data_IF_972594219763
#
_entry.id   IF_972594219763
#
_cell.length_a   1.000
_cell.length_b   1.000
_cell.length_c   1.000
_cell.angle_alpha   90.00
_cell.angle_beta   90.00
_cell.angle_gamma   90.00
#
_symmetry.space_group_name_H-M   'P 1'
#
loop_
_entity.id
_entity.type
_entity.pdbx_description
1 polymer ?
#
# COMPACT_ATOMS: atom_id res chain seq x y z
N UNK A 1 26.05 -7.45 21.60
CA UNK A 1 25.84 -5.51 21.38
C UNK A 1 25.12 -5.76 19.92
N UNK A 2 24.03 -5.55 20.09
CA UNK A 2 23.26 -5.17 18.47
C UNK A 2 22.64 -3.86 18.55
N UNK A 3 23.03 -2.95 18.69
CA UNK A 3 21.91 -1.54 19.14
C UNK A 3 21.62 -2.09 17.45
N UNK A 4 20.48 -2.36 17.19
CA UNK A 4 19.25 -1.59 16.21
C UNK A 4 19.18 -0.06 16.77
N UNK A 5 19.57 0.50 16.00
CA UNK A 5 19.36 2.19 15.88
C UNK A 5 17.84 2.27 14.97
N UNK A 6 17.34 2.61 16.08
CA UNK A 6 15.77 2.51 16.07
C UNK A 6 15.61 4.04 15.40
N UNK A 7 15.79 4.08 14.21
CA UNK A 7 15.93 5.25 13.13
C UNK A 7 14.48 5.85 13.27
N UNK A 8 13.98 6.66 14.21
CA UNK A 8 12.76 7.46 14.39
C UNK A 8 12.70 7.91 13.07
N UNK A 9 12.04 7.66 11.98
CA UNK A 9 11.38 8.09 10.46
C UNK A 9 10.51 8.67 10.92
N UNK A 10 10.28 9.69 11.34
CA UNK A 10 9.04 10.41 11.60
C UNK A 10 8.19 11.34 10.24
N UNK A 11 8.48 10.39 9.47
CA UNK A 11 7.88 10.44 7.76
C UNK A 11 7.06 9.45 7.48
N UNK A 12 6.30 10.11 6.01
CA UNK A 12 5.38 9.23 5.43
C UNK A 12 6.00 8.27 4.62
N UNK A 13 5.90 6.98 4.92
CA UNK A 13 6.81 5.69 3.95
C UNK A 13 6.42 5.45 2.48
N UNK A 14 4.94 5.98 2.37
CA UNK A 14 4.58 5.88 0.77
C UNK A 14 5.36 7.05 0.12
N UNK A 15 5.89 6.62 -0.67
CA UNK A 15 6.52 8.06 -1.53
C UNK A 15 5.97 8.50 -2.78
N UNK A 16 5.63 7.34 -3.38
CA UNK A 16 5.05 7.97 -4.73
C UNK A 16 3.94 7.03 -4.95
N UNK A 17 3.04 7.47 -5.75
CA UNK A 17 1.88 7.16 -6.45
C UNK A 17 1.57 6.81 -7.81
N UNK A 18 1.20 5.92 -8.18
CA UNK A 18 0.48 5.60 -9.64
C UNK A 18 -1.29 6.18 -9.83
N UNK A 19 -2.08 5.94 -8.91
CA UNK A 19 -3.28 6.17 -8.78
C UNK A 19 -3.40 7.82 -7.96
N UNK A 20 -3.91 8.49 -9.15
CA UNK A 20 -3.69 9.94 -8.26
C UNK A 20 -5.05 9.89 -7.31
N UNK A 21 -6.26 8.95 -7.69
CA UNK A 21 -7.52 9.48 -6.78
C UNK A 21 -7.02 8.87 -5.43
N UNK A 22 -6.38 7.66 -5.37
CA UNK A 22 -5.64 6.98 -4.05
C UNK A 22 -4.73 7.67 -3.23
N UNK A 23 -4.15 8.64 -3.55
CA UNK A 23 -3.10 9.40 -3.41
C UNK A 23 -3.95 10.67 -2.73
N UNK A 24 -4.98 11.40 -3.55
CA UNK A 24 -6.08 12.21 -2.79
C UNK A 24 -6.79 11.67 -1.57
N UNK A 25 -7.42 10.57 -1.87
CA UNK A 25 -8.02 9.82 -0.57
C UNK A 25 -7.38 9.87 0.24
N UNK A 26 -5.77 9.60 0.26
CA UNK A 26 -5.01 9.45 1.63
C UNK A 26 -4.57 10.72 2.02
N UNK A 27 -4.33 11.52 1.30
CA UNK A 27 -4.08 12.73 1.36
C UNK A 27 -5.12 13.69 2.53
N UNK A 28 -6.61 13.48 1.58
CA UNK A 28 -7.43 14.53 2.28
C UNK A 28 -8.61 13.69 2.65
N UNK A 29 -8.94 12.54 2.93
CA UNK A 29 -9.95 11.57 3.06
C UNK A 29 -10.69 11.65 2.24
N UNK A 30 -10.68 12.36 0.98
CA UNK A 30 -11.65 12.96 -0.27
C UNK A 30 -12.21 11.29 -1.21
N UNK A 31 -13.14 10.88 -1.09
CA UNK A 31 -13.75 9.92 -2.02
C UNK A 31 -14.19 9.95 -3.42
N UNK A 32 -13.83 11.53 -3.74
CA UNK A 32 -14.09 11.37 -5.19
C UNK A 32 -13.04 10.54 -6.41
N UNK A 33 -12.14 10.13 -5.95
CA UNK A 33 -10.89 9.66 -6.87
C UNK A 33 -11.15 7.77 -6.70
N UNK A 34 -12.21 6.78 -5.93
CA UNK A 34 -12.34 6.17 -4.89
C UNK A 34 -13.39 5.29 -4.56
N UNK A 35 -13.31 4.16 -5.08
CA UNK A 35 -14.62 3.24 -4.30
C UNK A 35 -15.53 3.89 -3.28
N UNK A 36 -16.17 4.32 -3.00
CA UNK A 36 -16.57 4.36 -1.71
C UNK A 36 -17.00 3.66 -0.75
N UNK A 37 -17.75 2.38 -0.99
CA UNK A 37 -18.13 1.44 -0.91
C UNK A 37 -16.48 0.39 -0.37
N UNK A 38 -15.20 0.83 -1.19
CA UNK A 38 -13.76 0.38 -0.23
C UNK A 38 -13.34 1.11 0.67
N UNK A 39 -13.77 2.72 0.94
CA UNK A 39 -13.04 3.43 1.61
C UNK A 39 -12.71 3.47 3.16
N UNK A 40 -13.62 2.94 3.45
CA UNK A 40 -12.95 2.18 4.75
C UNK A 40 -11.58 1.21 4.74
N UNK A 41 -12.04 0.57 4.11
CA UNK A 41 -10.44 -1.12 3.56
C UNK A 41 -9.86 0.03 3.24
N UNK A 42 -9.73 0.71 1.90
CA UNK A 42 -8.93 1.67 2.08
C UNK A 42 -8.27 2.41 2.90
N UNK A 43 -8.42 3.04 3.43
CA UNK A 43 -8.12 3.62 4.70
C UNK A 43 -7.31 3.47 5.30
N UNK A 44 -7.94 1.79 5.81
CA UNK A 44 -7.10 0.99 6.74
C UNK A 44 -5.84 0.27 6.22
N UNK A 45 -5.99 0.14 4.84
CA UNK A 45 -4.72 -0.75 4.04
C UNK A 45 -3.47 0.26 4.12
N UNK A 46 -4.22 1.68 3.30
CA UNK A 46 -3.55 2.82 3.25
C UNK A 46 -2.19 3.42 4.69
N UNK A 47 -2.99 3.32 5.46
CA UNK A 47 -2.54 3.57 7.06
C UNK A 47 -1.31 2.74 7.25
N UNK A 48 -1.52 1.78 7.16
CA UNK A 48 -0.82 0.13 7.73
C UNK A 48 0.29 -0.06 6.21
N UNK A 49 0.36 0.30 5.07
CA UNK A 49 1.26 0.45 4.13
C UNK A 49 2.39 2.15 4.57
N UNK A 50 1.54 3.05 5.20
CA UNK A 50 2.62 4.18 5.46
C UNK A 50 3.16 3.85 6.51
N UNK A 51 3.27 2.56 7.00
CA UNK A 51 4.02 2.45 8.02
C UNK A 51 4.99 1.26 8.13
N UNK A 52 4.43 0.52 7.04
CA UNK A 52 5.18 -0.95 6.47
C UNK A 52 6.87 -0.56 5.96
N UNK A 53 7.40 -1.46 6.92
CA UNK A 53 8.62 -1.11 5.81
C UNK A 53 9.37 -2.26 5.42
N UNK A 54 8.96 -3.31 5.21
CA UNK A 54 8.85 -4.69 4.44
C UNK A 54 7.45 -5.76 4.46
N UNK A 55 7.45 -6.19 3.47
CA UNK A 55 6.25 -7.04 3.00
C UNK A 55 5.59 -7.64 3.84
N UNK A 56 6.24 -8.44 4.94
CA UNK A 56 5.88 -9.32 6.30
C UNK A 56 4.98 -7.81 7.31
N UNK A 57 4.99 -7.15 7.54
CA UNK A 57 4.47 -5.75 7.90
C UNK A 57 2.90 -6.05 7.52
N UNK A 58 2.69 -5.57 5.98
CA UNK A 58 1.21 -6.06 5.22
C UNK A 58 0.85 -7.45 4.85
N UNK A 59 1.15 -8.58 5.52
CA UNK A 59 1.19 -9.94 5.29
C UNK A 59 -0.02 -9.86 6.39
N UNK A 60 -1.20 -9.65 6.17
CA UNK A 60 -2.47 -9.12 7.05
C UNK A 60 -3.38 -10.46 6.92
N UNK A 61 -4.21 -11.29 7.42
CA UNK A 61 -5.15 -12.45 7.42
C UNK A 61 -6.06 -11.89 6.44
N UNK A 62 -6.22 -12.26 5.45
CA UNK A 62 -7.49 -12.59 4.19
C UNK A 62 -6.98 -10.95 3.34
N UNK A 63 -5.81 -10.48 3.63
CA UNK A 63 -5.01 -9.01 2.35
C UNK A 63 -4.68 -10.50 1.31
N UNK A 64 -4.69 -11.25 1.36
CA UNK A 64 -3.99 -12.16 0.65
C UNK A 64 -2.71 -11.84 -0.30
N UNK A 65 -1.67 -11.20 0.56
CA UNK A 65 -0.44 -10.54 0.18
C UNK A 65 0.05 -11.93 -0.80
N UNK A 66 0.77 -11.31 -1.61
CA UNK A 66 1.60 -11.58 -2.83
C UNK A 66 2.36 -11.08 -3.33
N UNK A 67 3.59 -11.97 -4.14
CA UNK A 67 4.58 -11.24 -5.29
C UNK A 67 3.58 -11.24 -6.33
N UNK A 68 4.13 -10.04 -7.38
CA UNK A 68 3.64 -10.27 -8.64
C UNK A 68 4.78 -10.62 -9.72
N UNK A 69 4.69 -10.84 -11.05
CA UNK A 69 5.69 -11.45 -11.69
C UNK A 69 5.58 -10.51 -13.00
N UNK A 70 6.69 -10.97 -14.19
CA UNK A 70 6.19 -10.63 -15.59
C UNK A 70 6.87 -9.05 -15.36
N UNK A 71 6.28 -8.37 -16.20
CA UNK A 71 6.29 -6.47 -15.91
C UNK A 71 5.89 -6.16 -14.70
N UNK A 72 5.34 -6.91 -13.73
CA UNK A 72 5.39 -6.34 -12.14
C UNK A 72 6.23 -7.10 -11.06
N UNK A 73 6.95 -7.83 -11.68
CA UNK A 73 8.02 -8.30 -10.95
C UNK A 73 8.68 -7.23 -9.88
N UNK A 74 8.83 -7.36 -8.84
CA UNK A 74 8.81 -6.63 -7.86
C UNK A 74 8.16 -5.55 -6.88
N UNK A 75 6.86 -6.01 -7.73
CA UNK A 75 5.80 -5.29 -7.29
C UNK A 75 5.02 -6.44 -6.26
N UNK A 76 3.99 -5.94 -5.13
CA UNK A 76 3.20 -6.72 -4.19
C UNK A 76 1.61 -6.21 -4.54
N UNK A 77 1.12 -7.52 -4.37
CA UNK A 77 -0.30 -7.04 -4.02
C UNK A 77 -1.34 -7.37 -3.15
N UNK A 78 -1.94 -6.64 -2.56
CA UNK A 78 -3.14 -6.90 -1.77
C UNK A 78 -4.50 -6.58 -2.12
N UNK A 79 -5.34 -7.48 -1.42
CA UNK A 79 -6.96 -7.81 -2.00
C UNK A 79 -8.21 -6.48 -0.99
N UNK A 80 -8.17 -5.57 -1.44
CA UNK A 80 -9.57 -5.00 -1.00
C UNK A 80 -10.66 -5.66 -1.41
N UNK A 81 -11.00 -5.78 -2.14
CA UNK A 81 -12.79 -6.31 -2.17
C UNK A 81 -12.22 -7.21 -3.21
N UNK A 82 -13.14 -7.98 -3.39
CA UNK A 82 -13.43 -9.06 -4.72
C UNK A 82 -12.11 -8.93 -5.65
N UNK A 83 -12.42 -8.59 -6.57
CA UNK A 83 -11.24 -8.39 -7.60
C UNK A 83 -10.29 -6.75 -7.57
N UNK A 84 -10.66 -6.18 -6.41
CA UNK A 84 -10.12 -4.70 -6.61
C UNK A 84 -8.34 -5.28 -5.70
N UNK A 85 -7.56 -4.46 -5.88
CA UNK A 85 -6.08 -4.89 -5.27
C UNK A 85 -5.78 -3.31 -5.31
N UNK A 86 -4.87 -3.31 -4.10
CA UNK A 86 -3.75 -2.10 -4.03
C UNK A 86 -2.11 -2.94 -4.64
N UNK A 87 -1.96 -1.90 -5.70
CA UNK A 87 -0.59 -2.70 -5.31
C UNK A 87 0.74 -1.63 -5.72
N UNK A 88 1.83 -2.13 -4.90
CA UNK A 88 2.94 -1.17 -4.41
C UNK A 88 4.10 -2.20 -4.57
N UNK A 89 5.40 -1.58 -4.64
CA UNK A 89 6.76 -1.68 -4.39
C UNK A 89 7.33 -1.48 -3.06
N UNK A 90 8.43 -2.09 -2.68
CA UNK A 90 9.23 -1.77 -1.63
C UNK A 90 10.64 -1.32 -2.50
N UNK A 91 10.95 0.02 -1.94
CA UNK A 91 12.41 0.69 -1.87
C UNK A 91 13.24 1.20 -0.77
N UNK A 92 14.08 0.17 -0.58
CA UNK A 92 14.49 -0.11 1.02
C UNK A 92 13.13 -0.30 1.87
N UNK A 93 13.44 0.98 3.14
CA UNK A 93 11.94 0.83 3.23
C UNK A 93 10.89 1.35 3.13
N UNK A 94 11.02 2.37 1.84
CA UNK A 94 9.81 3.13 2.04
C UNK A 94 8.70 2.25 0.43
N UNK A 95 7.66 2.48 0.56
CA UNK A 95 6.79 2.05 -0.47
C UNK A 95 6.36 3.34 -1.22
N UNK A 96 6.80 2.49 -2.21
CA UNK A 96 6.40 3.21 -3.79
C UNK A 96 5.64 2.78 -5.15
N UNK A 97 4.81 3.39 -6.01
CA UNK A 97 4.31 3.43 -7.34
C UNK A 97 3.33 2.88 -6.79
N UNK A 98 2.05 3.64 -5.78
CA UNK A 98 1.16 2.55 -4.42
C UNK A 98 0.12 2.84 -6.05
N UNK A 99 -0.40 1.84 -6.59
CA UNK A 99 -1.90 1.91 -7.69
C UNK A 99 -2.91 0.94 -6.69
N UNK A 100 -4.13 1.13 -7.26
CA UNK A 100 -5.37 0.70 -6.89
C UNK A 100 -6.03 0.18 -8.19
N UNK A 101 -6.08 -0.64 -8.55
CA UNK A 101 -6.90 -1.47 -9.92
C UNK A 101 -7.97 -2.67 -9.31
N UNK A 102 -8.93 -2.43 -10.83
CA UNK A 102 -9.75 -3.94 -10.64
C UNK A 102 -8.99 -5.06 -11.30
N UNK A 103 -8.99 -6.20 -11.15
CA UNK A 103 -8.55 -7.11 -11.49
C UNK A 103 -10.19 -7.82 -12.49
N UNK A 104 -10.31 -6.55 -13.53
CA UNK A 104 -11.51 -7.20 -14.32
C UNK A 104 -11.14 -6.43 -16.09
#
# INVERSE_FOLDING_TARGET
>A
MAECDVSHHNGPLIVSWRHKGLKVFFETGSTSGVRVDHSKRLAHALAILNRARTPDNVNIPGWRLHPLKGELAGFWSITINANWRIIFRFLDTDVELVDYLDYH
#
